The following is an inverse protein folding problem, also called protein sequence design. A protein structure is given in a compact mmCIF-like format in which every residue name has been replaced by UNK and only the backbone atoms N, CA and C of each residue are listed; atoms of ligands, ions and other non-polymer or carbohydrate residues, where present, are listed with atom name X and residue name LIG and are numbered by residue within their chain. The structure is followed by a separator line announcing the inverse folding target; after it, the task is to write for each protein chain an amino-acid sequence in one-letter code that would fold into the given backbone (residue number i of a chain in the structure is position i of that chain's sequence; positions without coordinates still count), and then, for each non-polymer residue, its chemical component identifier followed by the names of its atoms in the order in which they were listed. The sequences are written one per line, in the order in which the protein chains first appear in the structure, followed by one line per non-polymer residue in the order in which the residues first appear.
data_IF_223806361119
#
_entry.id   IF_223806361119
#
_cell.length_a   1.000
_cell.length_b   1.000
_cell.length_c   1.000
_cell.angle_alpha   90.00
_cell.angle_beta   90.00
_cell.angle_gamma   90.00
#
_symmetry.space_group_name_H-M   'P 1'
#
loop_
_entity.id
_entity.type
_entity.pdbx_description
1 polymer ?
#
# COMPACT_ATOMS: atom_id res chain seq x y z
N UNK A 1 -16.69 10.60 13.02
CA UNK A 1 -18.35 10.82 12.52
C UNK A 1 -18.74 9.62 12.09
N UNK A 2 -20.10 8.76 12.26
CA UNK A 2 -20.30 7.87 11.12
C UNK A 2 -21.09 8.93 9.94
N UNK A 3 -20.87 8.61 8.69
CA UNK A 3 -21.66 8.96 7.81
C UNK A 3 -23.10 8.05 7.51
N UNK A 4 -23.94 8.95 8.33
CA UNK A 4 -24.79 7.90 8.24
C UNK A 4 -26.39 8.64 7.11
N UNK A 5 -26.32 8.46 6.01
CA UNK A 5 -27.55 8.37 5.19
C UNK A 5 -28.18 7.02 5.01
N UNK A 6 -29.37 7.02 5.82
CA UNK A 6 -30.45 6.23 5.65
C UNK A 6 -30.70 5.04 4.28
N UNK A 7 -30.62 3.73 4.79
CA UNK A 7 -30.55 2.93 3.32
C UNK A 7 -28.86 2.33 3.06
N UNK A 8 -27.80 2.81 3.49
CA UNK A 8 -26.33 2.35 3.38
C UNK A 8 -26.22 1.30 3.53
N UNK A 9 -25.95 0.02 2.55
CA UNK A 9 -25.92 -1.66 2.56
C UNK A 9 -24.46 -1.63 3.30
N UNK A 10 -24.16 -2.91 3.67
CA UNK A 10 -22.81 -2.86 4.53
C UNK A 10 -22.27 -3.81 3.47
N UNK A 11 -20.81 -3.16 3.38
CA UNK A 11 -19.89 -3.72 2.01
C UNK A 11 -19.13 -5.04 3.14
N UNK A 12 -19.78 -6.25 2.89
CA UNK A 12 -19.76 -7.44 2.92
C UNK A 12 -18.59 -7.63 1.64
N UNK A 13 -17.31 -8.23 1.90
CA UNK A 13 -16.07 -8.97 1.24
C UNK A 13 -15.63 -7.27 0.60
N UNK A 14 -15.60 -6.45 0.76
CA UNK A 14 -15.07 -5.11 -0.23
C UNK A 14 -14.01 -5.04 0.71
N UNK A 15 -12.83 -4.91 0.00
CA UNK A 15 -11.55 -4.75 0.75
C UNK A 15 -10.73 -3.23 -0.09
N UNK A 16 -11.61 -2.99 -1.32
CA UNK A 16 -10.82 -1.84 -2.01
C UNK A 16 -11.63 -0.34 -1.37
N UNK A 17 -11.08 0.31 -1.08
CA UNK A 17 -11.86 1.95 -0.55
C UNK A 17 -12.13 2.97 -1.44
N UNK A 18 -11.90 2.81 -2.48
CA UNK A 18 -12.32 3.95 -3.76
C UNK A 18 -13.41 3.09 -4.10
N UNK A 19 -13.33 1.65 -4.15
CA UNK A 19 -15.04 1.06 -4.60
C UNK A 19 -16.11 1.33 -3.56
N UNK A 20 -15.64 1.14 -2.44
CA UNK A 20 -16.27 0.98 -1.27
C UNK A 20 -17.10 2.84 -1.18
N UNK A 21 -16.20 3.93 -1.30
CA UNK A 21 -16.88 5.39 -1.41
C UNK A 21 -17.73 5.12 -2.43
N UNK A 22 -17.32 5.21 -3.54
CA UNK A 22 -17.88 5.36 -4.88
C UNK A 22 -19.23 4.62 -5.06
N UNK A 23 -19.57 3.34 -4.43
CA UNK A 23 -20.47 2.99 -4.35
C UNK A 23 -21.92 2.89 -2.78
N UNK A 24 -21.25 4.15 -2.05
CA UNK A 24 -22.36 4.77 -1.44
C UNK A 24 -22.33 3.30 0.03
N UNK A 25 -21.42 2.97 0.20
CA UNK A 25 -21.58 1.48 1.03
C UNK A 25 -21.22 2.46 2.66
N UNK A 26 -22.01 1.55 3.59
CA UNK A 26 -21.87 1.44 4.90
C UNK A 26 -20.18 2.07 5.27
N UNK A 27 -19.35 3.60 5.36
CA UNK A 27 -18.39 3.30 6.09
C UNK A 27 -17.77 4.08 7.05
N UNK A 28 -17.17 3.23 8.31
CA UNK A 28 -16.32 4.13 9.32
C UNK A 28 -15.42 4.45 9.06
N UNK A 29 -15.64 6.14 9.20
CA UNK A 29 -14.35 6.59 8.89
C UNK A 29 -13.03 6.45 9.73
N UNK A 30 -12.06 6.53 9.14
CA UNK A 30 -10.70 6.13 9.66
C UNK A 30 -9.85 6.77 9.26
N UNK A 31 -10.05 7.88 8.59
CA UNK A 31 -9.10 8.83 8.50
C UNK A 31 -8.25 9.28 8.89
N UNK A 32 -8.46 8.94 10.24
CA UNK A 32 -7.67 9.95 10.97
C UNK A 32 -6.49 9.50 11.26
N UNK A 33 -6.06 7.78 10.74
CA UNK A 33 -5.30 7.42 10.65
C UNK A 33 -4.12 7.90 10.09
N UNK A 34 -4.15 8.55 8.73
CA UNK A 34 -3.44 8.93 7.72
C UNK A 34 -2.94 10.10 8.60
N UNK A 35 -3.25 11.29 9.04
CA UNK A 35 -2.84 12.16 10.16
C UNK A 35 -2.00 11.44 11.23
N UNK A 36 -2.32 10.65 12.05
CA UNK A 36 -1.49 10.17 12.73
C UNK A 36 0.27 9.12 12.61
N UNK A 37 -0.38 8.58 10.91
CA UNK A 37 0.52 7.98 10.43
C UNK A 37 1.72 9.27 10.23
N UNK A 38 1.43 10.20 9.63
CA UNK A 38 2.45 11.30 9.14
C UNK A 38 2.95 12.45 10.52
N UNK A 39 2.23 12.26 11.75
CA UNK A 39 2.96 12.74 12.76
C UNK A 39 3.68 12.09 13.83
N UNK A 40 3.28 10.12 13.57
CA UNK A 40 4.38 9.07 14.49
C UNK A 40 5.24 8.71 13.37
N UNK A 41 5.90 9.94 12.69
CA UNK A 41 7.17 9.26 11.47
C UNK A 41 7.97 8.02 12.36
N UNK A 42 7.63 6.57 11.71
CA UNK A 42 8.49 5.36 12.01
C UNK A 42 8.96 5.22 10.41
N UNK A 43 10.22 4.44 10.63
CA UNK A 43 10.70 3.91 9.49
C UNK A 43 9.68 2.72 8.92
N UNK A 44 9.50 2.66 10.05
CA UNK A 44 8.16 1.14 9.77
C UNK A 44 7.29 0.98 10.88
N UNK A 45 5.84 1.04 10.26
CA UNK A 45 4.73 1.00 11.01
C UNK A 45 4.02 -0.40 10.64
N UNK A 46 4.16 -1.28 12.19
CA UNK A 46 3.33 -2.31 11.40
C UNK A 46 1.86 -2.40 12.24
N UNK A 47 0.50 -2.44 11.67
CA UNK A 47 -0.42 -3.11 12.08
C UNK A 47 -0.69 -3.82 12.67
N UNK A 48 -0.48 -4.60 13.73
CA UNK A 48 -0.65 -5.83 14.46
C UNK A 48 -2.70 -6.40 14.35
N UNK A 49 -2.52 -7.43 14.51
CA UNK A 49 -3.66 -8.40 14.19
C UNK A 49 -4.87 -8.02 15.29
N UNK A 50 -5.75 -7.17 15.35
CA UNK A 50 -7.25 -7.07 15.70
C UNK A 50 -8.09 -7.64 14.54
N UNK A 51 -8.97 -9.01 15.09
CA UNK A 51 -9.45 -9.56 13.49
C UNK A 51 -10.81 -8.68 13.23
N UNK A 52 -10.95 -8.29 12.38
CA UNK A 52 -11.99 -7.57 11.90
C UNK A 52 -11.89 -6.21 11.51
N UNK A 53 -10.58 -5.76 11.92
CA UNK A 53 -10.27 -4.29 12.17
C UNK A 53 -10.49 -3.18 11.07
N UNK A 54 -10.03 -3.74 10.05
CA UNK A 54 -10.66 -3.44 8.38
C UNK A 54 -9.12 -2.98 7.98
N UNK A 55 -7.76 -3.99 8.28
CA UNK A 55 -6.61 -3.60 7.95
C UNK A 55 -6.29 -3.22 6.34
N UNK A 56 -7.36 -4.45 5.52
CA UNK A 56 -6.96 -4.50 4.25
C UNK A 56 -7.52 -3.17 3.54
N UNK A 57 -8.89 -2.57 4.18
CA UNK A 57 -9.28 -1.31 3.62
C UNK A 57 -8.75 -0.52 4.06
N UNK A 58 -8.01 -0.18 5.64
CA UNK A 58 -7.69 0.98 5.61
C UNK A 58 -6.07 0.86 5.00
N UNK A 59 -5.46 -0.07 4.40
CA UNK A 59 -4.22 -0.14 3.41
C UNK A 59 -4.19 0.23 1.96
N UNK A 60 -5.56 0.28 1.82
CA UNK A 60 -6.37 0.61 0.53
C UNK A 60 -6.69 1.70 0.53
N UNK A 61 -7.03 2.60 1.49
CA UNK A 61 -7.31 4.05 1.87
C UNK A 61 -6.23 4.69 1.66
N UNK A 62 -5.05 4.21 2.73
CA UNK A 62 -3.52 4.69 2.92
C UNK A 62 -3.48 4.53 1.26
N UNK A 63 -3.22 3.70 0.71
CA UNK A 63 -3.08 3.75 -0.41
C UNK A 63 -3.74 4.40 -1.88
N UNK A 64 -5.34 4.98 -1.74
CA UNK A 64 -5.62 5.91 -2.29
C UNK A 64 -5.36 7.15 -2.24
N UNK A 65 -5.15 7.85 -0.72
CA UNK A 65 -4.33 9.25 -0.02
C UNK A 65 -3.24 9.53 -1.08
N UNK A 66 -2.00 8.52 -0.85
CA UNK A 66 -0.77 8.97 -1.34
C UNK A 66 -0.58 8.99 -2.75
N UNK A 67 -1.41 7.62 -3.21
CA UNK A 67 -1.37 7.63 -4.61
C UNK A 67 -1.05 8.37 -5.79
N UNK A 68 0.00 8.77 -6.57
CA UNK A 68 -0.21 9.86 -8.06
C UNK A 68 -1.31 9.79 -8.51
N UNK A 69 -2.27 10.60 -8.91
CA UNK A 69 -3.09 10.61 -9.73
C UNK A 69 -4.68 10.23 -9.20
N UNK A 70 -4.74 10.12 -7.79
CA UNK A 70 -5.70 10.15 -6.86
C UNK A 70 -7.02 10.99 -6.58
N UNK A 71 -7.99 9.96 -6.63
CA UNK A 71 -9.50 11.01 -7.00
C UNK A 71 -9.57 11.82 -5.82
N UNK A 72 -9.48 13.08 -5.51
CA UNK A 72 -9.52 13.38 -4.49
C UNK A 72 -10.65 13.33 -3.10
N UNK A 73 -12.21 13.74 -4.71
CA UNK A 73 -13.80 13.70 -4.09
C UNK A 73 -13.67 11.83 -3.24
N UNK A 74 -12.68 10.90 -3.08
CA UNK A 74 -12.85 9.45 -2.40
C UNK A 74 -12.85 10.10 -0.83
N UNK A 75 -12.31 11.23 -0.55
CA UNK A 75 -12.20 11.56 0.92
C UNK A 75 -12.96 12.78 1.30
N UNK A 76 -14.06 13.54 0.53
CA UNK A 76 -14.88 14.41 0.69
C UNK A 76 -15.86 13.64 1.61
N UNK A 77 -16.02 14.78 3.04
CA UNK A 77 -16.55 14.58 4.12
C UNK A 77 -16.20 13.45 4.83
N UNK A 78 -15.03 13.45 4.46
CA UNK A 78 -14.07 12.29 5.77
C UNK A 78 -13.37 13.25 6.48
N UNK A 79 -12.97 13.02 7.85
CA UNK A 79 -12.25 13.66 8.54
C UNK A 79 -10.82 14.18 8.28
N UNK A 80 -9.86 13.46 7.45
CA UNK A 80 -8.71 13.88 6.87
C UNK A 80 -9.02 15.18 6.08
N UNK A 81 -10.35 15.72 5.21
CA UNK A 81 -10.44 16.93 4.18
C UNK A 81 -10.50 17.58 5.33
N UNK A 82 -10.60 17.58 6.26
CA UNK A 82 -10.52 18.99 7.38
C UNK A 82 -9.24 19.67 7.47
N UNK A 83 -7.97 18.56 6.96
CA UNK A 83 -6.93 19.33 7.41
C UNK A 83 -6.63 19.59 5.82
N UNK A 84 -6.43 20.64 6.05
CA UNK A 84 -5.99 21.04 4.24
C UNK A 84 -4.33 20.93 4.21
N UNK A 85 -3.68 21.40 5.00
CA UNK A 85 -2.15 21.03 4.70
C UNK A 85 -1.49 20.05 4.61
N UNK A 86 -1.98 18.64 5.77
CA UNK A 86 -2.22 17.42 4.77
C UNK A 86 -2.28 17.45 3.61
N UNK A 87 -3.31 17.37 2.84
CA UNK A 87 -4.02 16.97 1.72
C UNK A 87 -3.30 17.55 0.94
N UNK A 88 -2.77 19.30 0.90
CA UNK A 88 -2.10 19.35 -0.23
C UNK A 88 -0.63 19.13 -0.51
N UNK A 89 -0.05 18.52 1.00
CA UNK A 89 1.56 18.14 1.24
C UNK A 89 1.57 16.76 0.62
N UNK A 90 0.22 16.07 0.93
CA UNK A 90 0.26 14.30 0.98
C UNK A 90 -0.36 13.88 -0.01
N UNK A 91 -1.62 14.21 -0.47
CA UNK A 91 -2.94 13.59 -1.18
C UNK A 91 -2.26 13.81 -1.98
N UNK A 92 -2.26 12.60 -3.04
CA UNK A 92 -1.63 12.57 -4.28
C UNK A 92 -0.40 12.71 -4.65
N UNK A 93 0.54 12.46 -4.12
CA UNK A 93 1.94 13.40 -4.81
C UNK A 93 2.88 12.22 -4.96
N UNK A 94 2.40 10.82 -4.27
CA UNK A 94 3.79 9.59 -4.61
C UNK A 94 3.15 8.24 -4.69
N UNK A 95 4.42 7.99 -5.76
CA UNK A 95 4.39 6.67 -6.00
C UNK A 95 4.45 5.70 -5.47
N UNK A 96 2.51 4.82 -4.59
CA UNK A 96 2.81 4.26 -4.10
C UNK A 96 3.08 2.85 -4.25
N UNK A 97 4.05 2.11 -3.89
CA UNK A 97 4.03 0.93 -3.87
C UNK A 97 3.30 -0.14 -3.00
N UNK A 98 2.41 -0.77 -3.78
CA UNK A 98 1.44 -1.93 -3.16
C UNK A 98 1.69 -3.13 -3.53
N UNK A 99 2.04 -4.22 -2.60
CA UNK A 99 2.04 -5.29 -2.53
C UNK A 99 0.86 -5.80 -1.97
N UNK A 100 -0.03 -6.58 -2.54
CA UNK A 100 -0.74 -7.86 -1.98
C UNK A 100 0.13 -8.95 -1.98
N UNK A 101 -0.20 -9.92 -0.92
CA UNK A 101 0.41 -11.18 -0.84
C UNK A 101 -0.26 -12.06 -1.18
N UNK A 102 -1.82 -11.86 -1.10
CA UNK A 102 -3.15 -12.30 -1.18
C UNK A 102 -2.95 -12.95 -3.07
N UNK A 103 -3.08 -14.44 -2.92
CA UNK A 103 -2.50 -15.05 -4.09
C UNK A 103 -1.47 -15.18 -4.39
N UNK A 104 -0.75 -14.83 -3.89
CA UNK A 104 0.72 -15.12 -3.92
C UNK A 104 0.77 -16.56 -3.24
N UNK A 105 0.16 -17.78 -4.41
CA UNK A 105 0.87 -19.17 -4.14
C UNK A 105 0.81 -20.31 -5.09
N UNK A 106 0.74 -21.45 -4.82
CA UNK A 106 1.49 -22.30 -5.35
C UNK A 106 1.45 -24.14 -4.72
N UNK A 107 1.46 -25.24 -5.70
CA UNK A 107 1.68 -26.39 -4.99
C UNK A 107 3.02 -26.83 -4.85
N UNK A 108 4.28 -25.46 -5.02
CA UNK A 108 5.53 -25.80 -4.96
C UNK A 108 6.30 -24.33 -4.51
N UNK A 109 7.01 -24.48 -3.71
CA UNK A 109 8.28 -23.18 -3.87
C UNK A 109 7.84 -22.50 -5.31
N UNK A 110 8.27 -22.83 -6.40
CA UNK A 110 9.11 -22.58 -7.27
C UNK A 110 7.81 -21.70 -7.88
N UNK A 111 6.56 -22.22 -8.25
CA UNK A 111 5.60 -21.79 -8.78
C UNK A 111 4.92 -20.75 -7.27
N UNK A 112 5.01 -20.47 -6.23
CA UNK A 112 5.13 -19.52 -5.30
C UNK A 112 5.78 -18.64 -5.13
N UNK A 113 6.77 -18.56 -5.81
CA UNK A 113 7.81 -17.78 -6.02
C UNK A 113 7.64 -17.07 -7.50
N UNK A 114 6.95 -18.20 -8.31
CA UNK A 114 6.98 -17.33 -9.52
C UNK A 114 5.78 -15.97 -9.63
N UNK A 115 4.96 -16.67 -8.62
CA UNK A 115 3.55 -15.77 -8.58
C UNK A 115 3.73 -14.41 -7.73
N UNK A 116 5.03 -14.50 -6.87
CA UNK A 116 5.30 -13.78 -6.33
C UNK A 116 6.33 -12.81 -7.48
N UNK A 117 7.26 -13.33 -8.45
CA UNK A 117 8.00 -12.45 -8.95
C UNK A 117 6.60 -11.54 -10.29
N UNK A 118 5.60 -12.43 -10.53
CA UNK A 118 4.64 -11.70 -11.25
C UNK A 118 4.04 -10.72 -10.58
N UNK A 119 3.93 -10.66 -9.48
CA UNK A 119 2.90 -9.74 -8.62
C UNK A 119 3.92 -8.29 -8.24
N UNK A 120 5.47 -8.63 -8.20
CA UNK A 120 6.44 -7.17 -8.13
C UNK A 120 6.30 -6.68 -9.04
N UNK A 121 6.52 -7.53 -10.28
CA UNK A 121 6.62 -7.08 -12.11
C UNK A 121 5.14 -6.06 -11.75
N UNK A 122 3.92 -6.92 -11.91
CA UNK A 122 2.80 -6.00 -12.24
C UNK A 122 2.85 -4.50 -11.65
N UNK A 123 3.13 -4.45 -10.31
CA UNK A 123 3.26 -2.90 -9.68
C UNK A 123 4.42 -2.64 -9.68
N UNK A 124 5.58 -2.88 -10.50
CA UNK A 124 6.61 -2.26 -10.71
C UNK A 124 6.23 -1.49 -12.54
N UNK A 125 5.19 -1.98 -13.35
CA UNK A 125 4.88 -2.06 -14.25
C UNK A 125 4.23 -0.67 -13.93
N UNK A 126 2.94 -0.77 -13.27
CA UNK A 126 2.27 0.24 -13.17
C UNK A 126 3.01 1.64 -13.18
N UNK A 127 4.18 1.82 -12.16
CA UNK A 127 5.16 2.97 -12.11
C UNK A 127 6.07 3.46 -13.29
N UNK A 128 5.46 2.04 -14.29
CA UNK A 128 6.91 2.71 -15.56
C UNK A 128 6.87 4.31 -16.23
N UNK A 129 5.77 4.84 -16.09
CA UNK A 129 5.19 6.05 -17.02
C UNK A 129 6.13 7.15 -16.00
N UNK A 130 6.38 6.85 -14.70
CA UNK A 130 6.88 7.62 -13.63
C UNK A 130 8.74 7.53 -14.39
N UNK A 131 9.10 6.28 -14.93
CA UNK A 131 10.68 6.28 -15.63
C UNK A 131 10.78 7.42 -17.13
N UNK A 132 9.45 7.33 -17.43
CA UNK A 132 9.61 8.14 -18.91
C UNK A 132 9.72 9.70 -18.38
N UNK A 133 8.83 10.18 -17.59
CA UNK A 133 8.74 11.71 -17.15
C UNK A 133 10.37 12.12 -16.43
N UNK A 134 11.21 11.67 -16.28
CA UNK A 134 12.17 11.68 -15.44
C UNK A 134 11.98 12.04 -13.95
N UNK A 135 10.80 11.70 -13.49
CA UNK A 135 10.74 11.99 -11.90
C UNK A 135 11.32 10.84 -11.26
N UNK A 136 11.10 9.79 -12.05
CA UNK A 136 11.93 8.74 -11.24
C UNK A 136 13.62 8.88 -11.76
N UNK A 137 14.25 9.61 -10.61
CA UNK A 137 15.82 9.57 -10.44
C UNK A 137 16.16 7.96 -9.82
N UNK A 138 16.42 7.32 -10.58
CA UNK A 138 17.23 5.99 -10.07
C UNK A 138 18.79 7.19 -10.05
N UNK A 139 18.96 7.01 -8.70
CA UNK A 139 19.92 7.75 -8.33
C UNK A 139 21.05 7.40 -9.37
N UNK A 140 21.86 8.03 -10.02
CA UNK A 140 22.55 7.62 -11.55
C UNK A 140 24.05 7.63 -10.80
N UNK A 141 24.31 6.26 -9.83
CA UNK A 141 24.99 5.82 -8.95
C UNK A 141 24.72 4.83 -8.22
N UNK A 142 23.46 4.00 -8.33
CA UNK A 142 23.51 2.77 -8.70
C UNK A 142 24.52 2.31 -9.01
N UNK A 143 25.42 1.53 -8.55
CA UNK A 143 26.68 0.86 -8.83
C UNK A 143 26.82 -0.02 -10.09
N UNK A 144 26.53 -0.07 -11.12
CA UNK A 144 26.44 -1.44 -11.78
C UNK A 144 27.01 -2.85 -11.46
N UNK A 145 26.60 -3.36 -11.23
CA UNK A 145 26.51 -4.33 -10.06
C UNK A 145 25.58 -5.63 -9.71
N UNK A 146 25.84 -6.37 -8.81
CA UNK A 146 25.34 -7.53 -8.63
C UNK A 146 24.97 -7.29 -6.93
N UNK A 147 24.03 -6.97 -6.74
CA UNK A 147 23.29 -6.81 -5.54
C UNK A 147 22.79 -7.54 -4.43
N UNK A 148 22.94 -8.26 -3.36
CA UNK A 148 22.64 -9.32 -2.78
C UNK A 148 21.82 -8.90 -1.47
N UNK A 149 20.87 -8.33 -1.67
CA UNK A 149 19.39 -8.15 -0.81
C UNK A 149 19.36 -8.62 0.09
N UNK A 150 19.48 -9.18 1.35
CA UNK A 150 18.93 -10.01 2.67
C UNK A 150 17.36 -9.58 2.95
N UNK A 151 16.53 -10.83 2.67
CA UNK A 151 15.06 -11.05 3.04
C UNK A 151 15.43 -11.64 4.31
N UNK A 152 15.05 -10.87 5.43
CA UNK A 152 15.04 -11.17 7.17
C UNK A 152 13.62 -11.30 7.33
N UNK A 153 13.21 -12.40 8.50
CA UNK A 153 11.74 -12.73 9.23
C UNK A 153 12.66 -12.34 10.22
N UNK A 154 11.33 -11.32 11.23
CA UNK A 154 11.42 -10.94 12.70
C UNK A 154 12.41 -11.93 13.72
N UNK A 155 13.09 -11.75 14.15
CA UNK A 155 14.48 -12.71 15.53
C UNK A 155 13.19 -13.69 15.99
N UNK A 156 11.53 -13.32 16.32
CA UNK A 156 10.84 -14.10 16.97
C UNK A 156 9.92 -14.62 16.32
N UNK A 157 9.69 -15.02 14.67
CA UNK A 157 9.42 -15.36 13.70
C UNK A 157 9.71 -16.93 13.84
N UNK A 158 8.82 -18.24 13.36
CA UNK A 158 9.59 -19.16 13.26
C UNK A 158 9.88 -19.20 11.59
N UNK A 159 9.67 -18.49 11.49
CA UNK A 159 10.59 -17.98 9.58
C UNK A 159 11.90 -18.03 9.87
N UNK A 160 12.28 -17.91 10.91
CA UNK A 160 14.04 -17.27 10.85
C UNK A 160 14.92 -18.02 10.04
N UNK A 161 14.85 -19.10 9.80
CA UNK A 161 15.76 -20.02 8.35
C UNK A 161 14.76 -19.64 7.15
N UNK A 162 14.11 -19.12 7.09
CA UNK A 162 13.68 -18.07 5.49
C UNK A 162 14.36 -17.17 5.22
N UNK A 163 15.38 -16.99 6.08
CA UNK A 163 16.34 -15.50 5.59
C UNK A 163 17.20 -15.79 4.26
N UNK A 164 16.63 -15.46 2.89
CA UNK A 164 17.09 -15.53 1.87
C UNK A 164 18.37 -14.39 1.62
N UNK A 165 18.82 -14.76 0.98
CA UNK A 165 19.88 -13.57 -0.43
C UNK A 165 19.23 -13.65 -1.47
N UNK A 166 18.63 -12.35 -1.90
CA UNK A 166 18.16 -11.85 -3.35
C UNK A 166 19.24 -11.28 -4.28
N UNK A 167 19.62 -11.92 -4.92
CA UNK A 167 20.79 -10.88 -6.05
C UNK A 167 19.90 -9.86 -6.73
N UNK A 168 20.05 -9.22 -6.85
CA UNK A 168 19.82 -8.12 -8.23
C UNK A 168 20.50 -7.69 -8.95
N UNK A 169 20.62 -7.70 -10.27
CA UNK A 169 22.10 -7.59 -11.16
C UNK A 169 21.45 -6.01 -11.64
N UNK A 170 21.69 -4.94 -11.28
CA UNK A 170 21.51 -4.30 -12.29
C UNK A 170 22.60 -3.71 -13.33
N UNK A 171 21.96 -3.41 -14.71
CA UNK A 171 22.58 -3.26 -15.88
C UNK A 171 22.46 -2.15 -16.37
#
# INVERSE_FOLDING_TARGET
MVLAMNNMKLPVGIDQFDKLIKSGFYYVDKTRLIEQLLQNWGEVNLFTRPRRFGKTLNMSMLKSFFEIGTDKTLFDQLYIAANKELCEEYMGQYPVIFLSLKGVDGLNFEEAKSMLKITIRTEAQRHYELKKSGKVTLKKKAKKGTYKIRITAAKTSKYQKAVKYVTVKVK
#
